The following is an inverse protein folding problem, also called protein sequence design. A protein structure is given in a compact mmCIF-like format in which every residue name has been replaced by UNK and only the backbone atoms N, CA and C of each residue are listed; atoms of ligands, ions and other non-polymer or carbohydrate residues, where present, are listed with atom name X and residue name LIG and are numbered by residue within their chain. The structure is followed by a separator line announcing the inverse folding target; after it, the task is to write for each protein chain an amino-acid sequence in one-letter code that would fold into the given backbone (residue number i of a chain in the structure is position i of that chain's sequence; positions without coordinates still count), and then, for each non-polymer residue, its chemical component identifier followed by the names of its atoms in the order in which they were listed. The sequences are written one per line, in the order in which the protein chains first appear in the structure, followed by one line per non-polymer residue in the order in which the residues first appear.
data_IF_297517977766
#
_entry.id   IF_297517977766
#
_cell.length_a   1.000
_cell.length_b   1.000
_cell.length_c   1.000
_cell.angle_alpha   90.00
_cell.angle_beta   90.00
_cell.angle_gamma   90.00
#
_symmetry.space_group_name_H-M   'P 1'
#
loop_
_entity.id
_entity.type
_entity.pdbx_description
1 polymer ?
#
# COMPACT_ATOMS: atom_id res chain seq x y z
N UNK A 1 -42.89 -29.06 34.13
CA UNK A 1 -43.96 -27.95 34.43
C UNK A 1 -43.24 -27.30 32.91
N UNK A 2 -44.72 -26.98 32.31
CA UNK A 2 -44.44 -26.28 30.93
C UNK A 2 -43.28 -25.09 30.60
N UNK A 3 -42.84 -24.37 31.85
CA UNK A 3 -42.63 -23.15 32.02
C UNK A 3 -40.93 -23.50 31.88
N UNK A 4 -40.27 -24.69 32.14
CA UNK A 4 -38.49 -25.16 32.25
C UNK A 4 -38.26 -25.28 30.86
N UNK A 5 -39.18 -25.58 30.19
CA UNK A 5 -39.19 -26.12 28.89
C UNK A 5 -38.83 -25.09 27.43
N UNK A 6 -39.63 -24.07 28.44
CA UNK A 6 -39.63 -22.29 27.63
C UNK A 6 -38.34 -22.19 28.16
N UNK A 7 -38.32 -21.80 29.00
CA UNK A 7 -36.79 -21.18 29.44
C UNK A 7 -35.41 -21.85 29.36
N UNK A 8 -35.85 -23.06 28.91
CA UNK A 8 -34.62 -23.96 27.90
C UNK A 8 -34.50 -23.61 26.68
N UNK A 9 -35.46 -23.64 25.82
CA UNK A 9 -35.93 -23.11 23.65
C UNK A 9 -35.10 -21.56 24.50
N UNK A 10 -35.49 -20.90 25.26
CA UNK A 10 -35.20 -19.17 25.48
C UNK A 10 -33.46 -19.02 25.90
N UNK A 11 -32.72 -20.08 26.57
CA UNK A 11 -31.66 -20.29 26.68
C UNK A 11 -31.02 -20.85 25.39
N UNK A 12 -31.57 -22.12 24.93
CA UNK A 12 -30.98 -22.29 23.41
C UNK A 12 -30.76 -21.01 22.20
N UNK A 13 -32.19 -19.97 22.16
CA UNK A 13 -32.05 -19.29 21.28
C UNK A 13 -31.00 -18.31 21.46
N UNK A 14 -30.85 -18.19 22.91
CA UNK A 14 -30.08 -16.55 23.05
C UNK A 14 -28.30 -16.76 22.89
N UNK A 15 -27.89 -18.62 23.46
CA UNK A 15 -26.84 -19.29 22.89
C UNK A 15 -26.55 -19.39 21.39
N UNK A 16 -27.54 -19.50 20.82
CA UNK A 16 -27.71 -19.38 18.91
C UNK A 16 -26.76 -18.29 18.80
N UNK A 17 -27.68 -17.06 18.96
CA UNK A 17 -27.03 -15.73 18.56
C UNK A 17 -25.87 -15.41 18.92
N UNK A 18 -25.60 -15.80 20.10
CA UNK A 18 -24.10 -15.43 21.03
C UNK A 18 -23.02 -16.03 19.33
N UNK A 19 -23.66 -17.51 19.02
CA UNK A 19 -22.84 -17.85 18.36
C UNK A 19 -22.65 -17.67 16.86
N UNK A 20 -23.84 -16.98 16.07
CA UNK A 20 -23.95 -16.36 15.13
C UNK A 20 -23.40 -15.06 15.40
N UNK A 21 -23.08 -14.21 16.71
CA UNK A 21 -22.34 -13.02 16.33
C UNK A 21 -21.00 -13.32 16.86
N UNK A 22 -20.68 -14.36 17.16
CA UNK A 22 -18.92 -14.75 17.65
C UNK A 22 -18.51 -15.23 16.07
N UNK A 23 -19.18 -15.67 15.28
CA UNK A 23 -19.29 -16.16 13.76
C UNK A 23 -18.82 -14.80 13.07
N UNK A 24 -19.95 -13.87 12.78
CA UNK A 24 -20.03 -12.40 12.43
C UNK A 24 -18.19 -11.55 12.92
N UNK A 25 -17.85 -11.70 14.14
CA UNK A 25 -17.01 -11.40 14.55
C UNK A 25 -15.40 -11.40 13.69
N UNK A 26 -15.65 -13.30 13.76
CA UNK A 26 -14.73 -13.90 13.35
C UNK A 26 -14.30 -13.66 11.60
N UNK A 27 -15.73 -13.56 10.91
CA UNK A 27 -15.49 -13.36 9.55
C UNK A 27 -15.19 -11.43 9.18
N UNK A 28 -15.51 -10.81 10.33
CA UNK A 28 -14.96 -9.46 10.14
C UNK A 28 -13.43 -9.13 10.55
N UNK A 29 -12.93 -10.10 11.48
CA UNK A 29 -11.73 -9.72 11.88
C UNK A 29 -10.99 -10.55 10.31
N UNK A 30 -11.18 -11.21 9.71
CA UNK A 30 -11.10 -11.98 8.45
C UNK A 30 -11.07 -11.35 7.32
N UNK A 31 -11.88 -10.61 7.29
CA UNK A 31 -11.88 -9.43 6.30
C UNK A 31 -11.30 -7.99 6.73
N UNK A 32 -11.12 -7.69 7.45
CA UNK A 32 -9.52 -6.93 7.92
C UNK A 32 -8.28 -7.25 7.81
N UNK A 33 -8.02 -8.70 8.09
CA UNK A 33 -6.75 -9.32 7.81
C UNK A 33 -6.64 -8.97 6.04
N UNK A 34 -7.51 -9.76 5.57
CA UNK A 34 -7.40 -9.57 4.57
C UNK A 34 -6.92 -8.19 3.25
N UNK A 35 -8.06 -7.67 3.85
CA UNK A 35 -8.26 -6.09 3.80
C UNK A 35 -6.36 -5.17 3.97
N UNK A 36 -6.25 -5.54 5.15
CA UNK A 36 -4.69 -5.37 5.39
C UNK A 36 -3.65 -5.88 5.20
N UNK A 37 -3.53 -6.90 4.54
CA UNK A 37 -2.44 -7.52 3.18
C UNK A 37 -2.43 -6.82 2.31
N UNK A 38 -3.76 -6.64 1.57
CA UNK A 38 -3.70 -6.29 0.30
C UNK A 38 -3.52 -5.09 0.32
N UNK A 39 -3.60 -3.72 1.13
CA UNK A 39 -3.00 -2.70 1.32
C UNK A 39 -1.62 -2.78 1.99
N UNK A 40 -0.91 -4.04 2.24
CA UNK A 40 0.41 -3.49 2.32
C UNK A 40 0.93 -4.03 1.21
N UNK A 41 0.49 -5.43 0.45
CA UNK A 41 0.99 -5.61 -0.85
C UNK A 41 0.82 -4.42 -1.52
N UNK A 42 -0.32 -3.69 -1.85
CA UNK A 42 -0.58 -2.29 -2.69
C UNK A 42 0.75 -1.68 -2.69
N UNK A 43 0.88 -0.94 -1.25
CA UNK A 43 2.06 -0.04 -0.98
C UNK A 43 3.18 -0.46 -1.78
N UNK A 44 3.62 -1.72 -0.89
CA UNK A 44 5.20 -2.40 -2.00
C UNK A 44 5.25 -2.46 -2.85
N UNK A 45 3.86 -2.49 -4.07
CA UNK A 45 3.95 -2.41 -5.08
C UNK A 45 4.13 -1.15 -5.77
N UNK A 46 3.37 -0.31 -5.24
CA UNK A 46 3.50 1.17 -5.74
C UNK A 46 5.07 1.69 -5.20
N UNK A 47 5.70 1.31 -4.22
CA UNK A 47 7.17 1.63 -4.12
C UNK A 47 8.54 1.21 -5.13
N UNK A 48 7.93 -0.11 -5.58
CA UNK A 48 8.70 -0.70 -6.50
C UNK A 48 8.30 0.00 -7.82
N UNK A 49 7.03 0.07 -8.36
CA UNK A 49 7.06 1.17 -9.47
C UNK A 49 7.81 2.30 -9.29
N UNK A 50 8.15 3.29 -8.29
CA UNK A 50 8.44 4.26 -7.91
C UNK A 50 9.94 4.45 -8.23
N UNK A 51 10.78 3.00 -7.57
CA UNK A 51 12.00 2.91 -7.65
C UNK A 51 12.29 2.98 -8.82
N UNK A 52 11.41 1.67 -9.40
CA UNK A 52 11.38 1.66 -11.61
C UNK A 52 11.42 3.21 -12.32
N UNK A 53 10.67 4.12 -11.79
CA UNK A 53 10.41 5.06 -12.22
C UNK A 53 11.61 6.03 -12.00
N UNK A 54 12.67 6.01 -11.27
CA UNK A 54 13.74 7.01 -10.85
C UNK A 54 14.85 6.07 -11.69
N UNK A 55 14.88 4.98 -11.32
CA UNK A 55 15.92 3.87 -12.27
C UNK A 55 15.99 4.72 -13.92
N UNK A 56 14.49 4.97 -14.41
CA UNK A 56 14.23 5.07 -16.11
C UNK A 56 14.72 6.54 -16.01
N UNK A 57 14.85 7.41 -14.80
CA UNK A 57 15.23 8.87 -15.22
C UNK A 57 16.85 9.07 -15.19
N UNK A 58 17.73 8.29 -13.80
CA UNK A 58 18.90 7.75 -13.76
C UNK A 58 19.35 7.92 -15.50
N UNK A 59 18.69 7.08 -16.17
CA UNK A 59 19.38 6.50 -17.38
C UNK A 59 18.78 7.97 -18.33
N UNK A 60 17.89 8.57 -18.35
CA UNK A 60 17.70 9.73 -19.20
C UNK A 60 18.48 10.61 -18.30
N UNK A 61 18.70 11.01 -17.89
CA UNK A 61 20.12 12.04 -16.70
C UNK A 61 21.31 11.71 -17.79
N UNK A 62 21.62 10.36 -17.79
CA UNK A 62 22.86 9.94 -18.21
C UNK A 62 23.03 9.94 -20.06
N UNK A 63 21.55 9.74 -20.80
CA UNK A 63 21.78 9.63 -21.81
C UNK A 63 22.20 11.36 -22.48
N UNK A 64 21.01 12.33 -21.19
CA UNK A 64 20.82 13.90 -21.73
C UNK A 64 22.43 14.33 -21.93
N UNK A 65 22.92 14.44 -20.55
CA UNK A 65 24.46 14.29 -20.36
C UNK A 65 25.57 13.86 -21.80
N UNK A 66 25.30 12.48 -22.38
CA UNK A 66 25.95 11.83 -23.14
C UNK A 66 26.05 13.10 -24.54
N UNK A 67 24.66 13.42 -24.66
CA UNK A 67 24.32 14.26 -25.75
C UNK A 67 24.40 15.42 -25.64
N UNK A 68 24.78 16.18 -24.16
CA UNK A 68 25.35 17.63 -23.95
C UNK A 68 26.81 17.24 -24.47
N UNK A 69 27.71 16.70 -24.09
CA UNK A 69 28.89 16.13 -24.12
C UNK A 69 29.14 15.74 -25.34
N UNK A 70 28.39 15.72 -26.28
CA UNK A 70 28.57 15.17 -28.10
C UNK A 70 28.14 16.62 -28.72
N UNK A 71 27.89 17.89 -28.13
CA UNK A 71 26.97 19.30 -28.45
C UNK A 71 25.46 19.07 -28.95
N UNK A 72 24.81 17.87 -28.62
CA UNK A 72 23.43 18.11 -29.65
C UNK A 72 22.59 17.82 -28.35
N UNK A 73 23.03 17.92 -27.13
CA UNK A 73 22.30 18.38 -26.24
C UNK A 73 22.14 20.17 -25.97
N UNK A 74 21.32 20.58 -25.08
CA UNK A 74 21.26 21.80 -24.39
C UNK A 74 21.35 21.59 -23.19
N UNK A 75 22.48 22.38 -21.90
CA UNK A 75 22.78 22.03 -20.96
C UNK A 75 21.78 22.52 -19.49
N UNK A 76 20.47 23.26 -20.13
CA UNK A 76 19.35 23.39 -19.72
C UNK A 76 18.73 22.64 -19.62
N UNK A 77 18.51 21.63 -20.67
CA UNK A 77 17.91 20.13 -20.56
C UNK A 77 18.27 18.82 -19.52
N UNK A 78 19.48 19.09 -19.53
CA UNK A 78 20.19 18.15 -18.74
C UNK A 78 20.19 18.48 -16.72
N UNK A 79 20.03 19.77 -16.56
CA UNK A 79 19.68 20.41 -15.18
C UNK A 79 17.91 20.19 -15.40
N UNK A 80 17.33 20.23 -16.17
CA UNK A 80 16.01 19.82 -15.80
C UNK A 80 15.41 18.26 -15.47
N UNK A 81 16.21 17.17 -16.63
CA UNK A 81 16.13 15.64 -15.82
C UNK A 81 16.84 15.98 -14.59
N UNK A 82 17.85 16.29 -14.24
CA UNK A 82 18.66 16.08 -13.00
C UNK A 82 17.90 16.53 -12.06
N UNK A 83 16.92 17.52 -12.16
CA UNK A 83 15.84 17.98 -10.83
C UNK A 83 14.95 17.39 -10.93
N UNK A 84 14.15 16.82 -11.80
CA UNK A 84 13.49 16.14 -11.90
C UNK A 84 13.43 14.70 -11.18
N UNK A 85 14.76 14.18 -11.64
CA UNK A 85 15.63 12.79 -10.97
C UNK A 85 15.79 12.85 -8.95
N UNK A 86 15.80 13.96 -9.13
CA UNK A 86 15.85 14.33 -7.91
C UNK A 86 14.67 14.67 -6.64
N UNK A 87 13.60 15.01 -7.31
CA UNK A 87 12.41 15.40 -6.93
C UNK A 87 11.75 14.05 -6.70
N UNK A 88 11.77 13.27 -7.50
CA UNK A 88 11.09 11.82 -7.63
C UNK A 88 12.14 11.03 -6.57
N UNK A 89 13.32 10.88 -6.52
CA UNK A 89 14.17 10.02 -5.54
C UNK A 89 13.34 10.78 -3.75
N UNK A 90 13.65 12.24 -3.98
CA UNK A 90 12.80 12.64 -2.31
C UNK A 90 11.33 11.89 -2.33
N UNK A 91 10.73 12.44 -2.65
CA UNK A 91 9.30 11.75 -3.11
C UNK A 91 9.10 10.26 -3.12
N UNK A 92 9.62 9.47 -3.62
CA UNK A 92 10.05 7.98 -2.86
C UNK A 92 10.75 8.01 -1.60
N UNK A 93 11.68 8.76 -1.08
CA UNK A 93 12.09 8.50 0.50
C UNK A 93 10.65 8.97 1.56
N UNK A 94 10.31 10.04 1.22
CA UNK A 94 8.87 10.35 1.64
C UNK A 94 8.21 9.24 1.60
N UNK A 95 7.54 8.48 0.60
CA UNK A 95 6.76 7.60 0.74
C UNK A 95 7.39 6.12 1.51
N UNK A 96 8.53 5.72 1.48
CA UNK A 96 9.13 4.50 2.14
C UNK A 96 9.18 4.80 3.91
N UNK A 97 9.82 6.58 4.45
CA UNK A 97 9.58 6.64 5.45
C UNK A 97 7.72 7.06 6.38
N UNK A 98 6.79 7.25 4.83
CA UNK A 98 5.49 7.28 5.91
C UNK A 98 5.41 5.31 5.82
N UNK A 99 5.49 4.69 4.46
CA UNK A 99 5.96 3.31 4.76
C UNK A 99 6.16 2.22 6.40
N UNK A 100 7.41 3.09 6.94
CA UNK A 100 7.86 2.89 8.24
C UNK A 100 7.26 3.42 9.62
N UNK A 101 6.63 4.02 9.51
CA UNK A 101 5.61 4.70 10.30
C UNK A 101 4.60 4.35 10.44
N UNK A 102 3.87 3.97 9.30
CA UNK A 102 2.29 3.26 9.57
C UNK A 102 2.74 2.14 9.97
#
# INVERSE_FOLDING_TARGET
TPLLRLDLQTIETDYRKMLDELQVRQYRIEQQRIKNSSTLSDMEMQLKVNDMQIDKMEVEVRNERYLDSLGAGTTDKVRETELSYNVARLEQEQARKKFEND
#
